data_IF_586250177356
#
_entry.id   IF_586250177356
#
_cell.length_a   1.000
_cell.length_b   1.000
_cell.length_c   1.000
_cell.angle_alpha   90.00
_cell.angle_beta   90.00
_cell.angle_gamma   90.00
#
_symmetry.space_group_name_H-M   'P 1'
#
loop_
_entity.id
_entity.type
_entity.pdbx_description
1 polymer ?
#
# COMPACT_ATOMS: atom_id res chain seq x y z
N UNK A 1 19.43 72.34 -60.39
CA UNK A 1 19.24 70.31 -60.03
C UNK A 1 19.24 70.26 -59.12
N UNK A 2 18.28 69.48 -58.23
CA UNK A 2 18.39 68.53 -57.06
C UNK A 2 18.67 68.81 -55.85
N UNK A 3 17.91 70.20 -54.72
CA UNK A 3 17.72 69.55 -53.48
C UNK A 3 15.93 70.15 -53.04
N UNK A 4 15.16 69.55 -53.42
CA UNK A 4 13.69 69.74 -52.99
C UNK A 4 12.72 68.40 -53.34
N UNK A 5 13.70 67.37 -53.23
CA UNK A 5 13.04 65.90 -52.81
C UNK A 5 13.29 64.56 -51.65
N UNK A 6 13.52 65.31 -50.13
CA UNK A 6 13.64 64.72 -49.18
C UNK A 6 13.24 65.19 -47.85
N UNK A 7 12.44 66.19 -48.10
CA UNK A 7 12.16 66.74 -46.82
C UNK A 7 10.45 66.32 -46.98
N UNK A 8 10.02 65.27 -48.18
CA UNK A 8 8.72 64.72 -48.28
C UNK A 8 7.92 63.57 -47.59
N UNK A 9 8.76 63.12 -46.07
CA UNK A 9 8.68 61.36 -45.50
C UNK A 9 8.76 61.82 -44.08
N UNK A 10 8.28 62.84 -43.85
CA UNK A 10 8.41 63.06 -42.39
C UNK A 10 7.26 63.85 -41.35
N UNK A 11 6.19 63.47 -42.03
CA UNK A 11 5.58 64.29 -41.47
C UNK A 11 3.34 63.23 -41.55
N UNK A 12 3.76 62.00 -41.86
CA UNK A 12 2.35 61.16 -41.60
C UNK A 12 2.81 60.14 -40.94
N UNK A 13 2.81 59.87 -39.62
CA UNK A 13 2.50 58.59 -38.86
C UNK A 13 2.40 59.33 -37.35
N UNK A 14 1.36 60.37 -37.17
CA UNK A 14 0.69 60.04 -35.87
C UNK A 14 -0.97 60.31 -35.99
N UNK A 15 -1.60 59.24 -35.88
CA UNK A 15 -2.79 59.29 -35.19
C UNK A 15 -3.98 57.79 -35.48
N UNK A 16 -3.59 57.10 -34.49
CA UNK A 16 -4.72 56.23 -34.43
C UNK A 16 -4.22 55.47 -32.87
N UNK A 17 -4.23 55.99 -31.50
CA UNK A 17 -4.72 54.91 -30.38
C UNK A 17 -5.96 55.02 -30.58
N UNK A 18 -6.45 53.67 -31.51
CA UNK A 18 -7.86 52.98 -31.05
C UNK A 18 -7.06 51.88 -29.67
N UNK A 19 -7.97 52.63 -29.15
CA UNK A 19 -8.25 51.60 -27.66
C UNK A 19 -8.64 50.03 -28.51
N UNK A 20 -7.95 49.20 -28.62
CA UNK A 20 -8.59 47.94 -28.83
C UNK A 20 -8.77 47.36 -27.21
N UNK A 21 -9.44 47.58 -26.26
CA UNK A 21 -10.44 46.52 -25.81
C UNK A 21 -10.34 45.12 -26.38
N UNK A 22 -9.32 44.67 -26.99
CA UNK A 22 -8.96 42.98 -26.74
C UNK A 22 -8.85 42.80 -25.53
N UNK A 23 -10.55 42.31 -25.44
CA UNK A 23 -10.58 41.04 -23.80
C UNK A 23 -10.10 40.12 -24.44
N UNK A 24 -8.96 39.45 -24.70
CA UNK A 24 -8.25 38.74 -24.43
C UNK A 24 -8.82 37.92 -23.66
N UNK A 25 -9.08 36.42 -23.84
CA UNK A 25 -10.06 35.27 -23.01
C UNK A 25 -8.96 35.28 -22.00
N UNK A 26 -9.26 35.47 -20.61
CA UNK A 26 -8.36 34.83 -19.33
C UNK A 26 -7.48 33.79 -19.82
N UNK A 27 -6.28 34.11 -19.91
CA UNK A 27 -5.39 33.03 -19.70
C UNK A 27 -5.84 31.91 -19.01
N UNK A 28 -6.02 30.73 -19.42
CA UNK A 28 -6.48 29.18 -18.72
C UNK A 28 -5.62 29.21 -17.21
N UNK A 29 -6.24 29.60 -16.42
CA UNK A 29 -5.67 29.35 -14.93
C UNK A 29 -5.34 28.07 -14.89
N UNK A 30 -4.09 27.96 -14.50
CA UNK A 30 -3.29 26.58 -14.38
C UNK A 30 -4.11 25.56 -12.98
N UNK A 31 -4.22 24.51 -13.72
CA UNK A 31 -4.66 23.38 -12.87
C UNK A 31 -4.54 23.38 -11.59
N UNK A 32 -5.13 22.53 -10.72
CA UNK A 32 -4.43 22.24 -9.24
C UNK A 32 -3.63 21.10 -9.49
N UNK A 33 -3.20 20.35 -10.08
CA UNK A 33 -2.56 19.23 -10.50
C UNK A 33 -1.35 19.86 -10.70
N UNK A 34 -1.08 20.96 -11.34
CA UNK A 34 -0.24 21.91 -11.92
C UNK A 34 0.23 22.90 -10.97
N UNK A 35 -0.74 23.39 -10.04
CA UNK A 35 -0.21 24.45 -8.77
C UNK A 35 0.68 23.59 -7.80
N UNK A 36 0.49 22.12 -7.22
CA UNK A 36 1.28 21.54 -6.34
C UNK A 36 2.12 21.07 -6.59
N UNK A 37 2.64 20.90 -7.53
CA UNK A 37 4.45 20.80 -7.97
C UNK A 37 5.03 22.12 -7.73
N UNK A 38 4.14 23.32 -8.07
CA UNK A 38 5.00 24.53 -7.80
C UNK A 38 5.47 24.91 -5.94
N UNK A 39 4.86 24.00 -5.71
CA UNK A 39 5.08 24.16 -3.60
C UNK A 39 5.68 23.39 -3.21
N UNK A 40 6.18 22.24 -4.73
CA UNK A 40 7.06 21.01 -4.11
C UNK A 40 6.43 19.74 -3.96
N UNK A 41 4.94 19.97 -3.98
CA UNK A 41 4.26 18.92 -3.88
C UNK A 41 3.92 17.24 -4.99
N UNK A 42 3.58 16.30 -4.76
CA UNK A 42 3.17 15.99 -6.32
C UNK A 42 1.83 15.88 -6.85
N UNK A 43 1.49 15.86 -8.42
CA UNK A 43 0.14 16.32 -8.49
C UNK A 43 -0.50 15.61 -8.45
N UNK A 44 -0.63 14.24 -8.15
CA UNK A 44 -1.91 12.90 -8.08
C UNK A 44 -2.36 13.32 -6.32
N UNK A 45 -1.76 14.07 -5.59
CA UNK A 45 -2.68 13.84 -4.29
C UNK A 45 -4.28 14.08 -4.09
N UNK A 46 -4.82 14.99 -5.52
CA UNK A 46 -6.37 15.01 -5.49
C UNK A 46 -6.57 13.95 -6.61
N UNK A 47 -7.56 13.32 -6.54
CA UNK A 47 -8.15 12.82 -7.75
C UNK A 47 -8.95 13.54 -9.11
N UNK A 48 -8.60 12.76 -10.12
CA UNK A 48 -9.39 13.79 -11.37
C UNK A 48 -10.86 14.49 -11.12
N UNK A 49 -11.61 13.81 -10.44
CA UNK A 49 -12.77 15.01 -10.21
C UNK A 49 -12.86 16.11 -9.68
N UNK A 50 -11.82 16.71 -9.53
CA UNK A 50 -11.74 17.86 -9.32
C UNK A 50 -12.35 18.97 -10.15
N UNK A 51 -13.52 19.91 -9.97
CA UNK A 51 -14.30 20.71 -11.02
C UNK A 51 -13.95 21.93 -10.24
N UNK A 52 -13.34 22.62 -9.35
CA UNK A 52 -12.64 23.73 -9.13
C UNK A 52 -11.69 24.21 -8.28
N UNK A 53 -11.07 24.87 -7.89
CA UNK A 53 -10.27 25.14 -6.78
C UNK A 53 -10.13 26.60 -6.67
N UNK A 54 -9.77 27.39 -5.63
CA UNK A 54 -9.34 28.19 -5.06
C UNK A 54 -8.25 28.35 -4.43
N UNK A 55 -7.40 29.69 -4.36
CA UNK A 55 -5.83 29.16 -3.51
C UNK A 55 -5.95 30.94 -3.33
N UNK A 56 -5.94 31.56 -2.03
CA UNK A 56 -5.66 32.39 -1.41
C UNK A 56 -4.31 32.88 -1.39
N UNK A 57 -3.88 34.28 -1.23
CA UNK A 57 -2.61 35.05 -1.38
C UNK A 57 -1.59 34.08 0.21
N UNK A 58 -2.19 33.84 0.79
CA UNK A 58 -1.58 33.20 2.63
C UNK A 58 -1.81 31.96 2.25
N UNK A 59 -1.99 30.97 1.32
CA UNK A 59 -1.89 29.68 0.88
C UNK A 59 -3.48 28.92 1.22
N UNK A 60 -4.18 29.56 1.60
CA UNK A 60 -5.41 29.16 2.27
C UNK A 60 -6.32 28.21 0.52
N UNK A 61 -6.40 27.51 0.61
CA UNK A 61 -6.78 26.37 -0.56
C UNK A 61 -8.64 25.92 -0.35
N UNK A 62 -8.97 25.78 -1.01
CA UNK A 62 -10.36 25.23 -1.45
C UNK A 62 -10.90 24.52 -2.47
N UNK A 63 -10.62 22.96 -3.10
CA UNK A 63 -11.04 22.08 -3.65
C UNK A 63 -12.18 21.63 -3.76
N UNK A 64 -13.30 21.54 -4.91
CA UNK A 64 -14.33 21.09 -5.08
C UNK A 64 -14.18 20.42 -5.78
N UNK A 65 -14.70 18.74 -5.33
CA UNK A 65 -15.07 18.05 -6.87
C UNK A 65 -16.58 17.78 -7.03
N UNK A 66 -16.73 16.87 -8.25
CA UNK A 66 -18.17 16.85 -8.31
C UNK A 66 -19.03 16.30 -7.19
N UNK A 67 -18.80 15.18 -7.32
CA UNK A 67 -19.57 14.42 -5.89
C UNK A 67 -17.83 14.00 -5.31
N UNK A 68 -18.68 13.60 -3.75
CA UNK A 68 -17.78 12.83 -2.36
C UNK A 68 -16.90 11.55 -3.65
N UNK A 69 -15.47 11.25 -3.41
CA UNK A 69 -14.64 10.65 -3.88
C UNK A 69 -14.12 8.92 -3.25
N UNK A 70 -14.14 8.11 -3.99
CA UNK A 70 -13.43 6.96 -3.07
C UNK A 70 -12.41 6.40 -4.15
N UNK A 71 -11.16 6.01 -3.63
CA UNK A 71 -10.21 5.71 -4.48
C UNK A 71 -9.18 4.25 -3.59
N UNK A 72 -9.75 3.67 -4.44
CA UNK A 72 -8.82 2.50 -3.49
C UNK A 72 -7.37 2.22 -3.62
N UNK A 73 -6.67 2.06 -3.02
CA UNK A 73 -5.49 1.95 -3.20
C UNK A 73 -4.85 0.61 -1.93
N UNK A 74 -3.94 0.52 -1.40
CA UNK A 74 -3.99 -0.70 -0.52
C UNK A 74 -4.97 -0.64 0.60
N UNK A 75 -5.69 0.50 0.62
CA UNK A 75 -6.83 1.26 1.63
C UNK A 75 -7.71 1.52 1.03
N UNK A 76 -9.10 2.18 1.76
CA UNK A 76 -9.70 3.22 0.96
C UNK A 76 -9.53 4.26 1.48
N UNK A 77 -9.56 4.94 0.59
CA UNK A 77 -9.30 7.02 0.85
C UNK A 77 -10.73 7.70 0.18
N UNK A 78 -11.10 7.97 1.05
CA UNK A 78 -12.49 8.99 0.94
C UNK A 78 -12.01 10.09 0.92
N UNK A 79 -12.58 11.20 -0.50
CA UNK A 79 -12.47 12.42 -0.54
C UNK A 79 -14.01 12.76 -0.29
N UNK A 80 -14.05 14.30 0.42
CA UNK A 80 -14.91 14.84 0.84
C UNK A 80 -15.76 15.83 -0.96
N UNK A 81 -16.31 15.79 -0.94
CA UNK A 81 -17.14 16.73 -2.12
C UNK A 81 -15.98 17.98 -2.01
N UNK A 82 -15.97 19.15 -1.03
CA UNK A 82 -15.49 19.80 -0.55
C UNK A 82 -14.29 19.60 0.30
N UNK A 83 -12.72 19.97 -0.30
CA UNK A 83 -11.25 19.78 0.52
C UNK A 83 -11.30 21.48 0.55
N UNK A 84 -10.33 21.31 2.31
CA UNK A 84 -9.95 22.29 2.61
C UNK A 84 -8.70 22.64 2.84
N UNK A 85 -7.83 23.65 2.72
CA UNK A 85 -6.29 23.61 4.08
C UNK A 85 -5.58 24.52 3.25
N UNK A 86 -4.09 24.48 4.51
CA UNK A 86 -3.14 25.52 3.83
C UNK A 86 -1.79 25.02 3.08
N UNK A 87 -1.91 25.38 1.98
CA UNK A 87 -0.24 25.56 1.42
C UNK A 87 0.43 26.15 1.28
N UNK A 88 1.51 25.44 1.44
CA UNK A 88 2.79 25.96 1.85
C UNK A 88 4.18 25.16 1.08
N UNK A 89 5.12 26.02 1.04
CA UNK A 89 6.05 24.84 -0.07
C UNK A 89 6.25 23.81 0.97
N UNK A 90 6.49 22.40 0.34
CA UNK A 90 6.76 21.16 0.38
C UNK A 90 5.80 20.91 1.81
N UNK A 91 4.47 21.16 2.00
CA UNK A 91 3.48 21.39 2.92
C UNK A 91 1.77 21.55 2.62
N UNK A 92 1.06 20.43 2.94
CA UNK A 92 -0.15 20.90 2.80
C UNK A 92 -0.88 20.86 4.78
N UNK A 93 -1.14 21.52 5.58
CA UNK A 93 -1.94 21.51 6.52
C UNK A 93 -3.11 21.95 7.08
N UNK A 94 -3.21 21.76 8.25
CA UNK A 94 -5.24 22.22 8.31
C UNK A 94 -6.07 21.45 7.24
N UNK A 95 -5.57 19.85 6.82
CA UNK A 95 -6.30 19.49 6.14
C UNK A 95 -7.46 18.92 6.47
N UNK A 96 -8.59 18.97 5.83
CA UNK A 96 -10.33 18.85 5.89
C UNK A 96 -10.62 18.32 4.88
N UNK A 97 -11.89 17.23 4.20
CA UNK A 97 -12.22 16.76 3.17
C UNK A 97 -11.52 15.38 3.00
N UNK A 98 -10.49 14.43 3.62
CA UNK A 98 -9.70 13.55 3.32
C UNK A 98 -9.52 12.44 4.03
N UNK A 99 -9.90 11.15 4.05
CA UNK A 99 -10.25 10.22 5.20
C UNK A 99 -9.57 9.44 5.07
N UNK A 100 -8.75 8.31 5.64
CA UNK A 100 -8.48 7.11 5.08
C UNK A 100 -9.51 5.92 5.87
N UNK A 101 -10.04 4.81 5.65
CA UNK A 101 -10.63 3.72 6.20
C UNK A 101 -9.05 2.85 6.80
N UNK A 102 -8.82 2.41 7.86
CA UNK A 102 -8.05 1.89 8.53
C UNK A 102 -8.66 1.26 10.08
N UNK A 103 -7.89 -0.02 10.30
CA UNK A 103 -9.00 -0.85 11.44
C UNK A 103 -10.15 -0.86 11.77
N UNK A 104 -10.59 -2.24 11.57
CA UNK A 104 -11.40 -2.88 11.77
C UNK A 104 -12.88 -1.31 11.18
N UNK A 105 -12.68 -0.88 9.80
CA UNK A 105 -13.22 0.06 9.33
C UNK A 105 -13.59 1.58 9.71
N UNK A 106 -12.66 2.04 10.66
CA UNK A 106 -12.57 3.03 11.16
C UNK A 106 -12.06 4.18 10.21
N UNK A 107 -12.63 5.43 10.38
CA UNK A 107 -11.74 6.22 9.24
C UNK A 107 -11.43 7.17 10.13
N UNK A 108 -10.06 7.99 9.64
CA UNK A 108 -9.50 8.53 9.99
C UNK A 108 -9.04 10.10 9.24
N UNK A 109 -9.08 10.85 9.77
CA UNK A 109 -8.80 12.73 9.19
C UNK A 109 -7.26 12.30 8.85
N UNK A 110 -7.20 12.93 7.56
CA UNK A 110 -5.66 13.29 6.84
C UNK A 110 -5.64 15.08 7.43
N UNK A 111 -4.91 15.40 8.12
CA UNK A 111 -4.88 16.47 8.53
C UNK A 111 -3.43 17.14 8.04
N UNK A 112 -2.19 16.81 7.49
CA UNK A 112 -1.28 17.22 7.23
C UNK A 112 -0.26 16.23 6.15
N UNK A 113 -0.18 16.78 5.09
CA UNK A 113 1.03 16.21 3.88
C UNK A 113 2.48 16.89 4.17
N UNK A 114 3.43 16.08 3.98
CA UNK A 114 4.59 16.82 3.96
C UNK A 114 5.46 16.26 3.07
N UNK A 115 6.34 16.60 2.74
CA UNK A 115 7.34 16.11 1.65
C UNK A 115 8.86 17.12 2.09
N UNK A 116 10.28 15.85 2.17
CA UNK A 116 11.36 16.40 2.02
C UNK A 116 11.95 17.97 1.65
N UNK A 117 12.79 18.67 2.06
CA UNK A 117 13.60 19.82 1.45
C UNK A 117 15.16 19.73 1.69
N UNK A 118 15.85 19.51 0.76
CA UNK A 118 15.58 18.89 -0.64
C UNK A 118 14.60 17.94 -1.03
N UNK A 119 13.65 17.39 -2.17
CA UNK A 119 13.19 16.70 -2.37
C UNK A 119 13.96 14.75 -2.39
N UNK A 120 14.03 14.17 -1.38
CA UNK A 120 14.48 13.07 -0.90
C UNK A 120 13.84 11.78 -1.42
N UNK A 121 12.76 11.98 -1.88
CA UNK A 121 11.82 10.77 -2.41
C UNK A 121 10.45 10.37 -1.20
N UNK A 122 10.60 10.68 -0.16
CA UNK A 122 9.77 10.74 0.72
C UNK A 122 8.15 11.80 0.81
N UNK A 123 7.21 11.17 1.38
CA UNK A 123 6.19 11.80 1.65
C UNK A 123 5.34 11.68 2.79
N UNK A 124 5.02 12.42 3.72
CA UNK A 124 4.87 11.99 4.84
C UNK A 124 3.21 12.47 5.06
N UNK A 125 2.21 11.36 5.40
CA UNK A 125 1.10 12.28 6.03
C UNK A 125 0.25 12.24 7.86
N UNK A 126 0.13 12.76 8.03
CA UNK A 126 -0.68 13.15 9.23
C UNK A 126 -1.51 12.30 9.46
N UNK A 127 -1.85 11.39 10.07
CA UNK A 127 -3.27 10.97 9.64
C UNK A 127 -3.78 10.62 11.41
N UNK A 128 -5.05 11.24 12.17
CA UNK A 128 -5.04 11.48 13.26
C UNK A 128 -4.04 11.50 14.04
N UNK A 129 -3.26 11.14 15.12
CA UNK A 129 -2.19 11.42 16.04
C UNK A 129 -0.90 10.52 15.80
N UNK A 130 -0.96 10.12 13.92
CA UNK A 130 0.37 9.08 13.21
C UNK A 130 0.38 10.01 12.46
N UNK A 131 2.67 9.94 12.54
CA UNK A 131 2.72 10.18 10.94
C UNK A 131 3.06 8.87 10.28
N UNK A 132 2.83 8.66 9.06
CA UNK A 132 2.97 7.56 8.13
C UNK A 132 4.13 8.38 6.70
N UNK A 133 5.30 7.83 6.81
CA UNK A 133 5.88 7.83 5.42
C UNK A 133 5.58 6.71 4.35
N UNK A 134 5.61 7.62 3.48
CA UNK A 134 5.56 6.68 2.32
C UNK A 134 6.40 7.18 0.77
N UNK A 135 6.58 6.21 -0.46
CA UNK A 135 7.35 6.72 -1.09
C UNK A 135 6.48 7.72 -2.39
N UNK A 136 7.03 9.29 -2.75
CA UNK A 136 6.54 10.20 -3.79
C UNK A 136 5.79 9.69 -4.70
N UNK A 137 6.60 8.72 -5.36
CA UNK A 137 6.19 7.94 -6.67
C UNK A 137 4.89 7.83 -6.76
N UNK A 138 4.47 7.15 -5.62
CA UNK A 138 2.99 6.79 -6.05
C UNK A 138 1.82 7.80 -5.68
N UNK A 139 2.71 8.81 -5.59
CA UNK A 139 1.27 10.42 -6.00
C UNK A 139 1.92 10.72 -6.94
N UNK A 140 2.64 10.70 -7.92
CA UNK A 140 2.82 11.41 -8.93
C UNK A 140 1.75 11.35 -10.24
N UNK A 141 0.95 10.31 -10.01
CA UNK A 141 0.12 10.27 -10.91
C UNK A 141 -1.40 9.99 -10.77
N UNK A 142 -2.25 11.12 -10.80
CA UNK A 142 -3.65 11.44 -11.32
C UNK A 142 -4.64 10.14 -10.70
N UNK A 143 -5.55 9.72 -9.57
CA UNK A 143 -6.17 8.79 -10.04
C UNK A 143 -7.39 8.60 -10.15
N UNK A 144 -8.44 8.24 -10.83
CA UNK A 144 -9.47 7.91 -11.34
C UNK A 144 -10.44 7.93 -9.96
N UNK A 145 -11.63 8.51 -9.81
CA UNK A 145 -12.40 8.37 -8.99
C UNK A 145 -13.28 7.11 -8.97
N UNK A 146 -13.34 6.47 -7.82
CA UNK A 146 -14.64 5.31 -7.96
C UNK A 146 -16.12 5.89 -6.95
N UNK A 147 -16.96 4.95 -7.40
CA UNK A 147 -18.53 4.81 -6.71
C UNK A 147 -17.77 3.70 -5.65
N UNK A 148 -18.83 3.95 -4.42
CA UNK A 148 -18.83 3.12 -3.37
C UNK A 148 -19.35 2.32 -3.86
N UNK A 149 -20.29 1.89 -4.85
CA UNK A 149 -20.90 1.17 -5.77
C UNK A 149 -20.30 0.04 -6.35
N UNK A 150 -19.29 -0.27 -6.44
CA UNK A 150 -18.23 -1.37 -7.26
C UNK A 150 -17.60 -2.63 -6.46
N UNK A 151 -18.78 -2.97 -6.14
CA UNK A 151 -18.80 -4.86 -5.03
C UNK A 151 -18.13 -5.17 -6.47
N UNK A 152 -16.86 -5.81 -5.98
CA UNK A 152 -15.78 -7.06 -6.95
C UNK A 152 -16.60 -8.10 -7.51
N UNK A 153 -17.22 -7.98 -8.76
CA UNK A 153 -17.38 -8.95 -9.41
C UNK A 153 -16.16 -9.77 -10.09
N UNK A 154 -15.86 -10.83 -9.41
CA UNK A 154 -14.57 -11.51 -10.38
C UNK A 154 -14.95 -11.27 -12.11
N UNK A 155 -13.98 -11.28 -13.04
CA UNK A 155 -14.68 -11.34 -14.22
C UNK A 155 -14.10 -13.19 -14.38
N UNK A 156 -15.52 -13.28 -14.32
CA UNK A 156 -15.26 -14.64 -14.93
C UNK A 156 -15.41 -14.56 -16.42
N UNK A 157 -14.34 -15.10 -17.22
CA UNK A 157 -13.95 -15.35 -18.52
C UNK A 157 -14.98 -16.15 -19.07
N UNK A 158 -16.23 -16.04 -19.61
CA UNK A 158 -17.08 -16.97 -19.88
C UNK A 158 -16.25 -17.51 -21.16
N UNK A 159 -15.96 -18.43 -21.67
CA UNK A 159 -15.43 -18.77 -22.77
C UNK A 159 -16.01 -20.41 -22.95
N UNK A 160 -17.63 -19.85 -24.03
CA UNK A 160 -17.41 -20.99 -25.03
C UNK A 160 -18.38 -22.16 -24.57
N UNK A 161 -19.34 -22.81 -24.52
CA UNK A 161 -19.73 -24.13 -24.87
C UNK A 161 -19.04 -24.60 -26.33
N UNK A 162 -19.30 -26.35 -25.66
CA UNK A 162 -19.33 -27.41 -26.97
C UNK A 162 -19.76 -28.29 -25.84
N UNK A 163 -21.10 -29.19 -26.35
CA UNK A 163 -21.17 -30.47 -26.05
C UNK A 163 -21.10 -31.63 -26.49
N UNK A 164 -19.94 -32.72 -26.12
CA UNK A 164 -20.27 -33.83 -27.05
C UNK A 164 -20.06 -34.93 -25.87
N UNK A 165 -20.61 -35.72 -25.71
CA UNK A 165 -20.75 -36.89 -24.74
C UNK A 165 -20.19 -37.94 -24.97
N UNK A 166 -19.51 -38.63 -23.88
CA UNK A 166 -19.63 -39.94 -23.45
C UNK A 166 -18.35 -40.88 -23.33
N UNK A 167 -18.13 -41.23 -22.59
CA UNK A 167 -17.53 -42.46 -21.72
C UNK A 167 -15.11 -42.14 -22.00
N UNK A 168 -14.68 -41.92 -21.04
CA UNK A 168 -13.84 -43.38 -20.02
C UNK A 168 -13.96 -42.98 -18.68
N UNK A 169 -14.19 -43.67 -17.91
CA UNK A 169 -13.12 -43.72 -16.80
C UNK A 169 -11.77 -42.84 -16.42
N UNK A 170 -11.91 -41.57 -15.88
CA UNK A 170 -10.82 -41.12 -15.18
C UNK A 170 -11.52 -41.38 -13.92
N UNK A 171 -11.25 -42.26 -12.63
CA UNK A 171 -11.50 -41.34 -11.29
C UNK A 171 -10.30 -40.60 -11.09
N UNK A 172 -10.65 -39.26 -11.07
CA UNK A 172 -9.52 -38.41 -11.03
C UNK A 172 -9.82 -38.39 -9.43
N UNK A 173 -9.43 -39.21 -8.54
CA UNK A 173 -9.21 -39.06 -7.05
C UNK A 173 -9.21 -37.61 -7.23
N UNK A 174 -9.78 -36.76 -6.44
CA UNK A 174 -9.61 -35.15 -5.95
C UNK A 174 -8.74 -35.91 -4.99
N UNK A 175 -7.42 -35.60 -5.18
CA UNK A 175 -6.32 -35.32 -3.44
C UNK A 175 -7.11 -33.91 -3.09
N UNK A 176 -7.85 -34.46 -2.24
CA UNK A 176 -7.60 -33.64 -1.14
C UNK A 176 -6.17 -33.15 -0.54
N UNK A 177 -5.99 -32.53 -1.10
CA UNK A 177 -4.04 -32.09 -0.24
C UNK A 177 -4.71 -31.97 0.92
N UNK A 178 -4.50 -32.15 1.96
CA UNK A 178 -4.70 -32.25 3.28
C UNK A 178 -4.15 -31.15 3.61
N UNK A 179 -5.49 -30.08 4.55
CA UNK A 179 -4.19 -29.16 4.76
C UNK A 179 -3.19 -28.93 5.26
N UNK A 180 -1.83 -28.09 5.13
CA UNK A 180 -0.94 -28.25 5.78
C UNK A 180 -0.69 -27.87 7.19
N UNK A 181 -1.76 -27.39 7.62
CA UNK A 181 -2.51 -26.69 8.49
C UNK A 181 -2.47 -28.00 9.96
N UNK A 182 -3.51 -29.29 8.87
CA UNK A 182 -3.77 -30.24 9.99
C UNK A 182 -2.67 -31.33 9.67
N UNK A 183 -1.53 -30.73 8.93
CA UNK A 183 -0.33 -31.71 9.60
C UNK A 183 0.32 -31.31 10.46
N UNK A 184 0.96 -30.17 10.31
CA UNK A 184 1.55 -29.92 11.50
C UNK A 184 1.18 -30.39 12.92
N UNK A 185 -0.47 -30.56 13.43
CA UNK A 185 -0.69 -30.82 15.05
C UNK A 185 -0.04 -32.76 15.22
N UNK A 186 -0.08 -33.33 13.75
CA UNK A 186 0.39 -34.81 14.02
C UNK A 186 1.65 -34.94 14.39
N UNK A 187 2.33 -33.54 13.92
CA UNK A 187 3.82 -33.68 14.41
C UNK A 187 3.97 -33.65 15.80
N UNK A 188 2.59 -32.77 16.54
CA UNK A 188 2.81 -32.34 17.82
C UNK A 188 3.57 -30.63 17.64
N UNK A 189 3.28 -29.76 16.38
CA UNK A 189 3.37 -28.62 16.11
C UNK A 189 2.21 -27.62 15.93
N UNK A 190 2.03 -26.59 16.35
CA UNK A 190 0.51 -25.84 16.67
C UNK A 190 0.79 -25.21 15.13
N UNK A 191 -0.82 -25.29 14.51
CA UNK A 191 -1.08 -25.47 13.24
C UNK A 191 -0.64 -23.90 12.62
N UNK A 192 -0.67 -22.87 13.77
CA UNK A 192 -0.59 -21.23 13.21
C UNK A 192 1.07 -20.79 13.36
N UNK A 193 1.80 -21.90 12.94
CA UNK A 193 3.38 -21.56 13.23
C UNK A 193 3.50 -21.10 11.58
N UNK A 194 2.47 -21.49 10.75
CA UNK A 194 2.63 -21.54 8.87
C UNK A 194 1.23 -20.20 8.83
N UNK A 195 1.52 -19.19 7.89
CA UNK A 195 0.01 -18.53 7.70
C UNK A 195 -0.49 -19.43 6.92
N UNK A 196 -1.85 -18.70 6.75
CA UNK A 196 -2.95 -19.55 5.80
C UNK A 196 -2.78 -19.10 3.95
N UNK A 197 -1.64 -18.26 3.76
CA UNK A 197 -1.12 -17.83 2.01
C UNK A 197 -0.86 -18.98 1.75
N UNK A 198 -1.10 -20.30 1.49
CA UNK A 198 -0.21 -21.28 0.99
C UNK A 198 -0.49 -21.68 -0.32
N UNK A 199 0.41 -21.63 -1.66
CA UNK A 199 0.30 -22.21 -2.41
C UNK A 199 0.39 -23.63 -2.85
N UNK A 200 1.46 -24.06 -2.24
CA UNK A 200 1.85 -25.41 -2.40
C UNK A 200 2.38 -26.17 -1.24
N UNK A 201 2.86 -27.29 -0.84
CA UNK A 201 3.38 -27.90 0.06
C UNK A 201 4.08 -29.49 -0.45
N UNK A 202 5.48 -29.46 -0.01
CA UNK A 202 5.54 -30.78 -0.22
C UNK A 202 6.40 -31.49 1.09
N UNK A 203 5.93 -32.76 1.46
CA UNK A 203 6.60 -33.22 2.96
C UNK A 203 7.69 -34.75 2.59
N UNK A 204 8.71 -35.14 2.26
CA UNK A 204 9.69 -35.80 2.02
C UNK A 204 9.31 -36.92 3.00
N UNK A 205 9.26 -38.40 2.77
CA UNK A 205 8.70 -39.23 4.11
C UNK A 205 10.25 -39.85 4.46
N UNK A 206 11.24 -39.57 3.51
CA UNK A 206 12.48 -40.83 3.12
C UNK A 206 13.55 -39.69 4.11
N UNK A 207 13.26 -38.25 4.19
CA UNK A 207 14.52 -37.16 4.92
C UNK A 207 13.96 -36.48 5.47
N UNK A 208 12.83 -36.49 5.87
CA UNK A 208 11.82 -35.49 6.77
C UNK A 208 11.71 -33.83 6.21
N UNK A 209 12.45 -33.85 5.16
CA UNK A 209 11.92 -32.59 4.55
C UNK A 209 11.07 -32.18 4.40
N UNK A 210 10.66 -31.01 4.85
CA UNK A 210 9.38 -29.82 4.20
C UNK A 210 9.96 -28.85 3.30
N UNK A 211 8.84 -28.51 2.61
CA UNK A 211 8.87 -27.04 1.76
C UNK A 211 7.42 -26.65 1.76
N UNK A 212 6.98 -25.63 1.65
CA UNK A 212 6.07 -24.42 1.41
C UNK A 212 6.19 -23.68 0.84
N UNK A 213 5.38 -23.69 -0.31
CA UNK A 213 5.73 -22.44 -1.15
C UNK A 213 4.42 -21.49 -0.87
N UNK A 214 4.35 -20.07 -0.85
CA UNK A 214 3.44 -19.09 -0.21
C UNK A 214 3.08 -18.77 -1.57
N UNK A 215 1.80 -18.14 -1.67
CA UNK A 215 0.78 -17.74 -2.61
C UNK A 215 1.44 -16.01 -2.50
N UNK A 216 1.75 -15.37 -1.08
CA UNK A 216 2.41 -14.26 -0.80
C UNK A 216 3.59 -13.96 -1.00
N UNK A 217 4.07 -12.94 -1.19
CA UNK A 217 5.65 -12.43 -1.24
C UNK A 217 5.60 -10.90 -1.39
N UNK A 218 6.19 -10.24 -0.41
CA UNK A 218 6.73 -10.62 1.08
C UNK A 218 5.88 -10.81 1.85
N UNK A 219 5.93 -12.16 2.86
CA UNK A 219 5.15 -12.22 3.78
C UNK A 219 5.41 -12.10 5.02
N UNK A 220 4.50 -10.49 6.18
CA UNK A 220 4.88 -10.59 7.27
C UNK A 220 3.50 -10.63 8.69
N UNK A 221 4.11 -11.56 9.22
CA UNK A 221 2.53 -12.06 10.36
C UNK A 221 3.33 -11.11 11.95
N UNK A 222 2.38 -10.72 12.17
CA UNK A 222 2.92 -10.03 13.94
C UNK A 222 2.40 -11.45 15.19
N UNK A 223 3.09 -11.72 15.36
CA UNK A 223 2.68 -12.30 17.05
C UNK A 223 3.28 -12.05 18.69
N UNK A 224 1.91 -11.09 18.94
CA UNK A 224 1.99 -10.28 19.81
C UNK A 224 3.46 -9.25 19.47
N UNK A 225 4.68 -8.39 20.34
CA UNK A 225 5.08 -7.67 19.99
C UNK A 225 6.69 -8.23 18.66
N UNK A 226 6.26 -9.20 18.44
CA UNK A 226 7.67 -9.89 17.51
C UNK A 226 6.80 -10.23 15.74
N UNK A 227 7.84 -9.49 15.26
CA UNK A 227 7.69 -8.97 14.13
C UNK A 227 8.03 -10.26 13.25
N UNK A 228 7.73 -10.94 12.09
CA UNK A 228 8.17 -12.40 11.73
C UNK A 228 7.97 -11.97 10.11
N UNK A 229 8.97 -12.03 9.60
CA UNK A 229 9.18 -12.21 8.02
C UNK A 229 9.48 -14.11 7.37
N UNK A 230 8.45 -14.44 6.32
CA UNK A 230 8.30 -15.12 5.57
C UNK A 230 8.81 -15.09 4.51
N UNK A 231 9.84 -15.69 3.91
CA UNK A 231 10.14 -15.77 2.83
C UNK A 231 9.43 -16.65 1.95
N UNK A 232 9.28 -16.41 0.09
CA UNK A 232 8.38 -17.00 -0.16
C UNK A 232 8.16 -19.00 -0.31
N UNK A 233 9.67 -19.04 -0.24
CA UNK A 233 9.73 -20.47 -0.11
C UNK A 233 10.56 -21.15 1.72
N UNK A 234 9.67 -21.44 2.35
CA UNK A 234 10.64 -22.36 3.53
C UNK A 234 10.69 -23.46 3.38
N UNK A 235 11.55 -23.95 4.00
CA UNK A 235 11.90 -25.05 4.06
C UNK A 235 12.47 -25.56 5.49
N UNK A 236 12.30 -26.65 5.59
CA UNK A 236 13.17 -27.37 6.86
C UNK A 236 13.23 -28.80 7.29
N UNK A 237 13.23 -29.47 8.27
CA UNK A 237 12.80 -30.76 8.34
C UNK A 237 12.00 -31.17 9.71
N UNK A 238 10.87 -31.68 9.45
CA UNK A 238 10.12 -32.48 10.18
C UNK A 238 10.06 -33.44 11.45
N UNK A 239 10.38 -32.83 12.44
CA UNK A 239 10.42 -34.69 13.71
C UNK A 239 9.12 -34.14 14.39
N UNK A 240 8.87 -35.26 15.41
CA UNK A 240 7.79 -35.06 16.37
C UNK A 240 8.15 -33.97 17.69
N UNK A 241 7.56 -33.11 17.82
CA UNK A 241 7.76 -32.12 18.51
C UNK A 241 8.76 -30.99 18.05
N UNK A 242 9.60 -30.77 16.93
CA UNK A 242 10.66 -30.15 16.46
C UNK A 242 10.68 -30.02 14.90
N UNK A 243 11.17 -28.35 14.41
CA UNK A 243 11.51 -27.89 13.20
C UNK A 243 13.28 -27.59 13.39
N UNK A 244 13.64 -28.35 12.75
CA UNK A 244 15.14 -28.35 12.12
C UNK A 244 15.49 -28.05 10.78
N UNK A 245 16.95 -26.89 10.51
CA UNK A 245 17.73 -26.80 9.53
C UNK A 245 16.63 -25.97 9.24
N UNK A 246 16.20 -24.98 9.37
CA UNK A 246 14.89 -24.13 9.23
C UNK A 246 15.22 -22.74 8.29
N UNK A 247 14.65 -22.30 6.78
CA UNK A 247 15.07 -21.49 5.84
C UNK A 247 13.80 -20.70 5.74
N UNK A 248 13.88 -19.74 5.19
CA UNK A 248 12.96 -18.24 4.60
C UNK A 248 12.32 -17.92 5.76
N UNK A 249 12.07 -17.98 7.25
CA UNK A 249 11.73 -17.67 8.62
C UNK A 249 12.54 -16.67 9.26
N UNK A 250 12.43 -16.12 9.65
CA UNK A 250 12.87 -14.23 10.42
C UNK A 250 12.41 -13.54 10.93
N UNK A 251 12.77 -13.50 12.22
CA UNK A 251 11.87 -12.50 13.37
C UNK A 251 12.90 -11.24 13.70
N UNK A 252 12.37 -10.12 13.69
CA UNK A 252 12.77 -9.00 14.30
C UNK A 252 13.46 -8.96 15.61
N UNK A 253 14.88 -8.67 15.50
CA UNK A 253 15.28 -8.78 17.33
C UNK A 253 16.18 -7.61 17.22
N UNK A 254 16.09 -6.17 18.23
CA UNK A 254 16.89 -5.38 18.24
C UNK A 254 16.98 -4.45 16.89
N UNK A 255 16.03 -4.18 16.31
CA UNK A 255 15.85 -3.45 15.11
C UNK A 255 16.79 -4.26 13.87
N UNK A 256 17.49 -5.43 13.97
CA UNK A 256 17.76 -6.32 12.87
C UNK A 256 17.35 -8.27 12.78
N UNK A 257 17.03 -7.77 11.58
CA UNK A 257 16.22 -9.46 10.98
C UNK A 257 17.21 -10.91 11.40
N UNK A 258 16.81 -11.42 11.87
CA UNK A 258 17.24 -13.06 12.17
C UNK A 258 17.01 -14.01 11.95
N UNK A 259 17.34 -14.80 11.25
CA UNK A 259 17.07 -16.33 11.06
C UNK A 259 16.93 -17.30 11.64
N UNK A 260 15.51 -17.39 12.09
CA UNK A 260 15.12 -18.85 12.74
C UNK A 260 15.61 -20.21 12.19
N UNK A 261 16.57 -20.89 13.26
CA UNK A 261 16.85 -21.91 12.87
C UNK A 261 16.30 -23.49 13.38
N UNK A 262 15.41 -23.42 14.16
CA UNK A 262 14.94 -24.54 15.04
C UNK A 262 14.21 -24.02 15.33
N UNK A 263 12.95 -24.93 15.80
CA UNK A 263 11.75 -24.60 16.63
C UNK A 263 11.47 -25.92 17.42
N UNK A 264 11.37 -25.78 18.42
CA UNK A 264 11.20 -27.24 19.85
C UNK A 264 10.13 -26.92 20.68
N UNK A 265 8.70 -27.83 20.87
CA UNK A 265 7.80 -27.62 21.39
C UNK A 265 8.42 -28.08 22.82
N UNK A 266 7.98 -27.29 23.78
CA UNK A 266 8.34 -27.84 25.25
C UNK A 266 7.19 -28.10 25.87
N UNK A 267 6.06 -29.23 25.92
CA UNK A 267 5.19 -29.45 26.19
C UNK A 267 4.93 -29.44 27.61
N UNK A 268 6.02 -29.64 28.56
CA UNK A 268 6.03 -29.41 30.14
C UNK A 268 5.68 -27.86 30.62
N UNK A 269 6.06 -26.98 29.91
CA UNK A 269 5.53 -25.62 30.26
C UNK A 269 4.63 -25.19 29.45
N UNK A 270 4.06 -25.95 27.83
CA UNK A 270 3.50 -25.08 27.05
C UNK A 270 4.26 -24.44 26.03
N UNK A 271 4.92 -24.38 25.92
CA UNK A 271 5.97 -23.18 25.32
C UNK A 271 6.29 -23.81 24.02
N UNK A 272 6.71 -23.00 23.12
CA UNK A 272 7.74 -23.09 21.91
C UNK A 272 8.91 -21.91 21.96
N UNK A 273 9.88 -23.22 22.15
CA UNK A 273 11.25 -22.69 22.02
C UNK A 273 11.95 -22.37 20.27
N UNK A 274 12.36 -21.18 20.19
CA UNK A 274 12.71 -20.94 18.80
C UNK A 274 14.37 -20.42 19.34
N UNK A 275 14.83 -21.05 18.11
CA UNK A 275 16.54 -20.89 18.14
C UNK A 275 17.07 -20.24 16.81
N UNK A 276 18.09 -19.09 17.39
CA UNK A 276 18.47 -18.04 16.28
C UNK A 276 20.33 -18.36 16.34
N UNK A 277 20.79 -18.89 15.92
CA UNK A 277 22.11 -19.40 16.37
C UNK A 277 22.32 -19.69 17.50
N UNK A 278 22.89 -19.17 18.16
CA UNK A 278 23.26 -19.66 19.52
C UNK A 278 22.21 -18.86 20.66
N UNK A 279 21.18 -18.21 20.03
CA UNK A 279 20.57 -17.93 20.94
C UNK A 279 18.77 -18.18 20.83
N UNK A 280 18.03 -18.42 21.89
CA UNK A 280 17.15 -19.09 21.98
C UNK A 280 15.67 -18.52 22.92
N UNK A 281 14.67 -18.29 22.41
CA UNK A 281 13.22 -17.47 22.98
C UNK A 281 12.21 -18.48 23.36
N UNK A 282 11.73 -18.88 24.53
CA UNK A 282 10.56 -19.44 24.60
C UNK A 282 9.39 -18.26 24.57
N UNK A 283 8.32 -18.79 23.99
CA UNK A 283 6.98 -18.33 23.59
C UNK A 283 5.89 -18.96 24.17
N UNK A 284 4.08 -18.54 24.62
CA UNK A 284 3.66 -19.17 24.78
C UNK A 284 3.06 -20.30 23.53
N UNK A 285 3.03 -21.82 23.83
CA UNK A 285 2.30 -22.46 22.58
C UNK A 285 1.13 -21.99 22.48
N UNK A 286 0.02 -21.25 22.71
CA UNK A 286 -1.06 -21.14 22.56
C UNK A 286 -0.85 -19.75 21.43
N UNK A 287 -0.42 -18.78 21.44
CA UNK A 287 -0.16 -18.15 20.58
C UNK A 287 0.15 -18.38 19.38
N UNK A 288 0.56 -19.50 18.94
CA UNK A 288 0.58 -19.94 17.43
C UNK A 288 -0.14 -21.03 17.32
N UNK A 289 -1.34 -20.93 17.73
CA UNK A 289 -3.00 -21.90 17.74
C UNK A 289 -3.42 -21.26 16.82
N UNK A 290 -3.43 -20.02 16.16
CA UNK A 290 -4.47 -19.52 15.49
C UNK A 290 -3.48 -18.97 14.41
N UNK A 291 -4.08 -19.96 12.93
CA UNK A 291 -3.68 -19.44 11.88
C UNK A 291 -3.96 -17.89 11.10
N UNK A 292 -2.98 -17.71 10.83
CA UNK A 292 -2.72 -16.11 10.80
C UNK A 292 -2.66 -15.58 9.39
N UNK A 293 -3.26 -14.64 8.25
CA UNK A 293 -2.87 -14.76 7.20
C UNK A 293 -1.80 -13.32 6.79
N UNK A 294 -0.48 -13.62 5.77
CA UNK A 294 0.04 -12.93 5.64
C UNK A 294 -0.53 -11.51 5.42
N UNK A 295 0.59 -10.61 5.77
CA UNK A 295 0.37 -8.98 5.31
C UNK A 295 2.01 -8.03 4.58
N UNK A 296 1.38 -7.21 4.13
CA UNK A 296 1.79 -6.40 4.11
C UNK A 296 3.21 -5.40 4.91
N UNK A 297 4.72 -5.46 4.96
CA UNK A 297 5.49 -5.36 6.34
C UNK A 297 5.29 -3.95 6.81
N UNK A 298 4.46 -2.74 6.01
CA UNK A 298 3.64 -1.65 6.91
C UNK A 298 2.30 -1.52 7.52
N UNK A 299 1.78 -2.74 7.37
CA UNK A 299 0.85 -3.46 8.63
C UNK A 299 1.09 -4.06 9.45
N UNK A 300 2.28 -4.64 8.95
CA UNK A 300 2.86 -5.26 10.39
C UNK A 300 3.99 -5.15 11.41
N UNK A 301 4.60 -3.49 10.68
CA UNK A 301 5.44 -2.70 11.46
C UNK A 301 4.61 -1.59 12.37
N UNK A 302 3.48 -1.25 11.60
CA UNK A 302 2.33 -0.32 12.37
C UNK A 302 1.59 -1.01 13.89
N UNK A 303 2.11 -2.38 14.44
CA UNK A 303 1.23 -2.59 15.15
C UNK A 303 2.42 -2.81 16.63
N UNK A 304 3.85 -2.16 15.85
CA UNK A 304 4.58 -2.35 16.97
C UNK A 304 4.68 -0.98 18.11
N UNK A 305 4.00 0.11 17.61
CA UNK A 305 4.19 1.00 18.29
C UNK A 305 3.04 1.19 19.20
N UNK A 306 1.66 0.40 19.45
CA UNK A 306 0.07 0.67 19.63
C UNK A 306 0.43 0.02 20.88
N UNK A 307 1.61 -1.02 21.40
CA UNK A 307 1.61 -1.89 22.77
C UNK A 307 1.98 -1.25 23.71
N UNK A 308 2.88 0.10 23.74
CA UNK A 308 3.63 0.98 24.53
C UNK A 308 3.19 2.06 25.28
#
# INVERSE_FOLDING_TARGET
>A
MKFFSLLFLFSLLNLCAASSNSTEPPAPKPTVYEILPQFGLPSGLLPDSVVSYTLSDDGQFEVNLEKACYIQFDYLVYYEKKITGKLSIGSISNLKGIQVQRFYFFWFDVDEIKVDLPPSGSIYFTVGIINKELEVDQFLTVRSCKDKAVTLTPVVEKNALIPVLLSLLILSASSETTDVHDLLPLYNLPKGLLPSNIKSYSLSTTDTTFTVELSASPCYIKFNDQLVHLDRIIKGKLKYGEVSQVSGIQAKKFFFWVSVDRIEVDEKHGMIEFFVGSLSQKLPAKDFETIRSCRAKEFAETLTFLDA
#
